data_IF_039395846744
#
_entry.id   IF_039395846744
#
_cell.length_a   1.000
_cell.length_b   1.000
_cell.length_c   1.000
_cell.angle_alpha   90.00
_cell.angle_beta   90.00
_cell.angle_gamma   90.00
#
_symmetry.space_group_name_H-M   'P 1'
#
loop_
_entity.id
_entity.type
_entity.pdbx_description
1 polymer ?
#
# COMPACT_ATOMS: atom_id res chain seq x y z
N UNK A 1 27.08 -6.18 -19.41
CA UNK A 1 26.70 -7.22 -20.23
C UNK A 1 25.01 -6.60 -19.80
N UNK A 2 24.55 -6.61 -20.96
CA UNK A 2 23.07 -6.39 -20.89
C UNK A 2 22.27 -8.13 -20.76
N UNK A 3 21.47 -7.46 -20.03
CA UNK A 3 19.94 -8.17 -19.26
C UNK A 3 19.32 -8.94 -20.28
N UNK A 4 19.26 -10.07 -20.46
CA UNK A 4 18.83 -10.71 -21.79
C UNK A 4 17.41 -9.87 -21.71
N UNK A 5 17.01 -9.37 -22.84
CA UNK A 5 15.53 -9.16 -22.88
C UNK A 5 14.54 -11.11 -22.85
N UNK A 6 13.41 -10.55 -22.02
CA UNK A 6 12.45 -11.65 -21.88
C UNK A 6 11.96 -11.64 -23.10
N UNK A 7 12.63 -12.66 -24.44
CA UNK A 7 12.21 -13.56 -24.93
C UNK A 7 11.50 -14.72 -24.69
N UNK A 8 10.67 -15.09 -24.42
CA UNK A 8 10.56 -17.20 -23.86
C UNK A 8 9.38 -16.74 -23.16
N UNK A 9 7.97 -17.76 -23.72
CA UNK A 9 7.26 -17.93 -23.09
C UNK A 9 6.89 -19.04 -22.30
N UNK A 10 7.69 -18.36 -20.92
CA UNK A 10 7.72 -19.01 -19.88
C UNK A 10 6.47 -18.84 -19.22
N UNK A 11 5.50 -20.09 -19.21
CA UNK A 11 3.72 -19.96 -18.90
C UNK A 11 3.77 -20.05 -17.54
N UNK A 12 4.81 -19.80 -16.94
CA UNK A 12 5.16 -19.21 -15.10
C UNK A 12 6.04 -18.52 -14.68
N UNK A 13 5.56 -17.96 -13.37
CA UNK A 13 6.63 -17.31 -12.91
C UNK A 13 6.79 -17.62 -11.07
N UNK A 14 7.70 -17.83 -10.77
CA UNK A 14 8.13 -18.74 -9.45
C UNK A 14 6.39 -19.41 -9.66
N UNK A 15 6.53 -20.20 -10.18
CA UNK A 15 5.24 -21.03 -9.89
C UNK A 15 3.88 -20.63 -10.16
N UNK A 16 3.75 -19.38 -10.65
CA UNK A 16 2.51 -18.74 -11.10
C UNK A 16 2.22 -18.68 -12.28
N UNK A 17 0.84 -19.07 -12.63
CA UNK A 17 0.97 -18.86 -14.26
C UNK A 17 0.96 -17.65 -14.71
N UNK A 18 1.70 -16.97 -15.67
CA UNK A 18 1.68 -15.94 -16.19
C UNK A 18 0.32 -15.01 -16.57
N UNK A 19 0.14 -13.93 -16.51
CA UNK A 19 -1.31 -13.67 -17.43
C UNK A 19 -1.20 -14.05 -18.76
N UNK A 20 -1.92 -14.28 -20.01
CA UNK A 20 -1.80 -14.60 -21.09
C UNK A 20 -1.28 -13.10 -21.89
N UNK A 21 -1.20 -13.84 -23.23
CA UNK A 21 -0.35 -12.76 -24.00
C UNK A 21 -1.02 -11.26 -23.87
N UNK A 22 -2.35 -11.20 -23.96
CA UNK A 22 -3.01 -10.25 -24.51
C UNK A 22 -3.19 -9.02 -23.40
N UNK A 23 -2.46 -7.45 -23.39
CA UNK A 23 -3.21 -6.40 -22.85
C UNK A 23 -4.54 -6.46 -23.63
N UNK A 24 -6.08 -6.08 -22.38
CA UNK A 24 -6.15 -5.13 -23.31
C UNK A 24 -5.86 -4.04 -24.29
N UNK A 25 -6.34 -3.97 -25.64
CA UNK A 25 -5.77 -3.37 -26.24
C UNK A 25 -5.53 -1.84 -25.80
N UNK A 26 -4.10 -1.44 -26.71
CA UNK A 26 -3.79 0.18 -26.31
C UNK A 26 -2.69 0.36 -25.18
N UNK A 27 -2.39 -1.23 -24.07
CA UNK A 27 -1.13 -0.52 -23.30
C UNK A 27 -0.47 -1.47 -23.40
N UNK A 28 0.63 -0.71 -24.06
CA UNK A 28 1.91 -0.92 -24.76
C UNK A 28 3.27 -0.96 -23.42
N UNK A 29 4.33 -1.59 -23.10
CA UNK A 29 5.10 -1.18 -22.67
C UNK A 29 5.78 -0.06 -23.22
N UNK A 30 6.65 1.10 -22.57
CA UNK A 30 6.88 1.85 -23.20
C UNK A 30 8.22 2.08 -22.82
N UNK A 31 9.19 2.84 -23.33
CA UNK A 31 11.04 2.75 -22.76
C UNK A 31 10.92 2.74 -21.72
N UNK A 32 12.13 2.90 -21.18
CA UNK A 32 12.30 2.56 -19.32
C UNK A 32 11.08 1.95 -18.59
N UNK A 33 10.11 1.21 -18.78
CA UNK A 33 9.28 0.98 -18.05
C UNK A 33 9.52 -0.63 -18.08
N UNK A 34 8.76 -1.18 -17.27
CA UNK A 34 8.79 -2.93 -16.84
C UNK A 34 7.67 -3.61 -16.52
N UNK A 35 7.09 -4.58 -16.83
CA UNK A 35 6.27 -5.17 -16.71
C UNK A 35 5.89 -5.92 -15.71
N UNK A 36 5.56 -6.33 -14.46
CA UNK A 36 5.92 -6.91 -13.73
C UNK A 36 4.94 -8.08 -12.70
N UNK A 37 5.04 -9.58 -11.77
CA UNK A 37 4.45 -10.06 -11.25
C UNK A 37 4.00 -8.74 -10.19
N UNK A 38 2.37 -8.94 -10.06
CA UNK A 38 2.01 -8.45 -8.59
C UNK A 38 1.20 -9.16 -7.73
N UNK A 39 0.29 -10.25 -8.10
CA UNK A 39 -0.91 -11.03 -7.07
C UNK A 39 -1.61 -11.31 -8.04
N UNK A 40 -1.45 -12.70 -8.02
CA UNK A 40 -2.18 -13.87 -8.66
C UNK A 40 -1.86 -13.54 -10.15
N UNK A 41 -2.23 -13.53 -10.99
CA UNK A 41 -2.32 -12.97 -12.70
C UNK A 41 -2.31 -11.85 -13.10
N UNK A 42 -2.55 -10.87 -12.08
CA UNK A 42 -1.95 -9.48 -12.10
C UNK A 42 -0.99 -9.12 -12.20
N UNK A 43 -0.33 -7.89 -13.27
CA UNK A 43 0.46 -7.46 -13.63
C UNK A 43 0.43 -5.43 -13.02
N UNK A 44 1.69 -5.49 -13.02
CA UNK A 44 2.20 -3.72 -12.51
C UNK A 44 3.24 -3.14 -13.54
N UNK A 45 2.78 -2.22 -13.75
CA UNK A 45 3.80 -1.30 -14.75
C UNK A 45 4.21 -0.03 -13.59
N UNK A 46 5.71 -0.60 -13.81
CA UNK A 46 7.05 0.29 -13.26
C UNK A 46 7.92 0.80 -13.86
N UNK A 47 8.74 2.46 -13.66
CA UNK A 47 9.71 1.99 -13.97
C UNK A 47 10.60 1.88 -14.01
N UNK A 48 11.99 1.48 -14.76
CA UNK A 48 13.16 0.41 -14.55
C UNK A 48 14.07 1.11 -13.39
N UNK A 49 13.60 2.72 -13.46
CA UNK A 49 14.69 3.27 -12.08
C UNK A 49 14.20 4.14 -11.46
N UNK A 50 12.56 4.41 -11.59
CA UNK A 50 11.56 4.81 -10.44
C UNK A 50 11.65 4.29 -8.96
N UNK A 51 10.20 4.64 -8.48
CA UNK A 51 9.56 4.24 -7.44
C UNK A 51 9.44 3.18 -7.36
N UNK A 52 9.40 2.27 -7.26
CA UNK A 52 8.98 0.62 -7.14
C UNK A 52 7.95 -0.20 -6.10
N UNK A 53 7.21 -0.85 -5.89
CA UNK A 53 6.38 -1.46 -5.01
C UNK A 53 7.09 -2.47 -4.30
N UNK A 54 7.46 -2.36 -3.08
CA UNK A 54 8.16 -2.50 -2.23
C UNK A 54 7.35 -3.37 -0.77
N UNK A 55 7.40 -4.04 -0.08
CA UNK A 55 7.23 -5.12 1.18
C UNK A 55 6.17 -4.17 1.66
N UNK A 56 6.42 -2.73 1.79
CA UNK A 56 5.34 -1.92 2.65
C UNK A 56 4.25 -1.79 1.77
N UNK A 57 4.41 -1.49 0.71
CA UNK A 57 2.55 -1.83 0.22
C UNK A 57 2.04 -3.04 0.37
N UNK A 58 2.89 -4.27 0.27
CA UNK A 58 2.16 -6.09 0.41
C UNK A 58 1.87 -5.43 1.58
N UNK A 59 2.02 -5.14 2.97
CA UNK A 59 2.33 -5.68 4.33
C UNK A 59 0.79 -4.22 4.77
N UNK A 60 0.71 -3.23 3.84
CA UNK A 60 -0.26 -2.42 3.77
C UNK A 60 -1.55 -2.86 3.59
N UNK A 61 -1.54 -3.15 2.06
CA UNK A 61 -2.77 -3.89 1.49
C UNK A 61 -3.04 -5.17 2.55
N UNK A 62 -2.24 -6.16 3.10
CA UNK A 62 -2.95 -7.42 3.76
C UNK A 62 -3.01 -6.84 5.20
N UNK A 63 -2.49 -6.14 5.37
CA UNK A 63 -3.12 -5.78 6.97
C UNK A 63 -4.73 -5.15 7.30
N UNK A 64 -4.21 -3.62 6.40
CA UNK A 64 -6.00 -3.26 6.11
C UNK A 64 -7.26 -4.51 5.44
N UNK A 65 -6.82 -4.99 4.86
CA UNK A 65 -7.57 -5.90 4.36
C UNK A 65 -7.84 -7.20 5.09
N UNK A 66 -6.83 -7.41 6.05
CA UNK A 66 -7.31 -8.77 7.52
C UNK A 66 -8.06 -8.03 8.32
N UNK A 67 -8.00 -6.63 8.53
CA UNK A 67 -8.61 -6.26 9.38
C UNK A 67 -10.16 -5.36 9.30
N UNK A 68 -9.99 -5.44 7.76
CA UNK A 68 -11.52 -4.87 6.99
C UNK A 68 -11.72 -6.09 6.07
N UNK A 69 -12.10 -7.24 5.99
CA UNK A 69 -12.08 -8.03 5.23
C UNK A 69 -13.12 -8.26 4.16
N UNK A 70 -14.29 -7.16 4.45
CA UNK A 70 -15.65 -7.37 3.11
C UNK A 70 -15.36 -5.60 2.99
N UNK A 71 -15.00 -4.48 2.60
CA UNK A 71 -15.41 -3.53 2.98
C UNK A 71 -15.96 -3.43 1.53
N UNK A 72 -17.05 -2.62 1.54
CA UNK A 72 -17.98 -2.50 0.04
C UNK A 72 -17.20 -0.98 -0.59
N UNK A 73 -16.40 -0.33 0.25
CA UNK A 73 -15.30 0.50 -0.62
C UNK A 73 -13.81 0.84 0.01
N UNK A 74 -13.12 1.42 -0.84
CA UNK A 74 -11.84 1.15 0.20
C UNK A 74 -10.75 2.42 -0.85
N UNK A 75 -10.35 3.85 -0.06
CA UNK A 75 -9.58 4.56 -0.80
C UNK A 75 -7.99 4.20 -0.57
N UNK A 76 -7.18 4.15 -1.44
CA UNK A 76 -6.16 4.41 -1.54
C UNK A 76 -4.99 5.81 -1.72
N UNK A 77 -4.41 6.36 -0.34
CA UNK A 77 -4.37 7.49 -0.18
C UNK A 77 -2.42 7.69 -0.80
N UNK A 78 -2.31 8.37 -1.79
CA UNK A 78 -1.24 8.56 -2.14
C UNK A 78 -0.68 7.08 -2.98
N UNK A 79 -1.33 7.23 -3.77
CA UNK A 79 -1.33 5.29 -4.03
C UNK A 79 -0.55 5.09 -5.05
N UNK A 80 0.07 5.54 -5.44
CA UNK A 80 1.79 5.65 -6.36
C UNK A 80 1.45 5.51 -7.77
N UNK A 81 1.91 3.91 -7.99
CA UNK A 81 2.03 2.77 -9.36
C UNK A 81 0.77 2.24 -9.03
N UNK A 82 -0.15 2.22 -7.78
CA UNK A 82 -1.53 1.50 -8.09
C UNK A 82 -0.99 0.24 -7.19
N UNK A 83 -0.17 -0.70 -6.37
CA UNK A 83 0.52 -1.48 -5.67
C UNK A 83 -0.61 -1.75 -4.98
N UNK A 84 -0.68 -0.73 -4.01
CA UNK A 84 -1.62 -1.15 -2.58
C UNK A 84 -3.18 -0.99 -3.25
N UNK A 85 -3.47 -0.15 -3.61
CA UNK A 85 -5.17 -0.30 -4.50
C UNK A 85 -5.28 -1.73 -5.18
N UNK A 86 -4.42 -2.02 -6.00
CA UNK A 86 -4.33 -3.27 -7.07
C UNK A 86 -4.59 -4.96 -5.83
N UNK A 87 -3.62 -4.43 -4.96
CA UNK A 87 -3.54 -5.54 -3.60
C UNK A 87 -4.55 -5.92 -3.21
N UNK A 88 -5.21 -4.93 -2.65
CA UNK A 88 -6.73 -4.93 -1.92
C UNK A 88 -7.81 -5.35 -2.95
N UNK A 89 -7.47 -4.38 -4.15
CA UNK A 89 -8.82 -5.35 -4.78
C UNK A 89 -8.62 -6.83 -5.63
N UNK A 90 -7.73 -7.05 -5.43
CA UNK A 90 -7.81 -8.75 -5.44
C UNK A 90 -7.97 -9.27 -4.60
N UNK A 91 -7.99 -9.06 -3.58
CA UNK A 91 -7.88 -9.55 -2.01
C UNK A 91 -9.56 -9.26 -1.52
N UNK A 92 -9.85 -8.54 -2.23
CA UNK A 92 -11.54 -7.29 -2.20
C UNK A 92 -12.30 -7.89 -3.38
N UNK A 93 -12.87 -9.19 -3.73
CA UNK A 93 -13.30 -9.66 -4.92
C UNK A 93 -14.92 -8.56 -4.70
N UNK A 94 -15.25 -7.97 -5.35
CA UNK A 94 -16.24 -7.20 -5.24
C UNK A 94 -16.31 -5.71 -4.97
N UNK A 95 -15.37 -5.39 -4.50
CA UNK A 95 -15.21 -3.49 -3.81
C UNK A 95 -14.80 -2.92 -4.71
N UNK A 96 -15.05 -2.03 -4.41
CA UNK A 96 -14.76 -0.35 -5.02
C UNK A 96 -13.15 0.47 -4.68
N UNK A 97 -12.68 0.50 -5.16
CA UNK A 97 -11.15 1.28 -5.03
C UNK A 97 -10.71 2.16 -5.82
N UNK A 98 -11.33 3.03 -4.92
CA UNK A 98 -10.55 4.53 -5.39
C UNK A 98 -9.30 5.62 -4.38
N UNK A 99 -8.75 5.95 -5.40
CA UNK A 99 -7.18 6.06 -5.25
C UNK A 99 -6.88 7.82 -6.09
N UNK A 100 -6.22 7.97 -5.20
CA UNK A 100 -5.81 9.28 -5.10
C UNK A 100 -4.16 9.15 -5.05
N UNK A 101 -3.35 10.05 -6.25
CA UNK A 101 -2.06 10.12 -6.26
C UNK A 101 -1.80 11.89 -7.22
N UNK A 102 -0.71 12.33 -6.42
CA UNK A 102 -0.60 13.66 -6.75
C UNK A 102 1.03 14.11 -8.30
N UNK A 103 1.61 12.70 -8.19
CA UNK A 103 2.18 12.76 -9.45
C UNK A 103 1.60 11.99 -10.23
N UNK A 104 1.63 12.81 -11.63
CA UNK A 104 0.92 12.33 -13.19
C UNK A 104 1.58 10.86 -13.53
N UNK A 105 2.95 10.85 -13.40
CA UNK A 105 3.67 10.05 -14.00
C UNK A 105 3.55 9.20 -13.30
N UNK A 106 3.39 8.35 -11.87
CA UNK A 106 2.81 7.57 -11.04
C UNK A 106 1.47 7.08 -11.17
N UNK A 107 0.54 7.91 -11.36
CA UNK A 107 -1.05 7.83 -12.07
C UNK A 107 -1.33 6.98 -13.11
N UNK A 108 0.01 7.86 -14.23
CA UNK A 108 -0.25 7.27 -15.88
C UNK A 108 -0.07 5.75 -15.31
N UNK A 109 1.23 5.03 -14.81
CA UNK A 109 1.33 3.64 -14.56
C UNK A 109 0.26 3.03 -13.84
N UNK A 110 -0.12 3.86 -12.72
CA UNK A 110 -1.25 2.86 -12.04
C UNK A 110 -2.59 2.67 -13.18
N UNK A 111 -3.14 3.71 -14.31
CA UNK A 111 -3.79 3.49 -15.05
C UNK A 111 -3.44 2.38 -16.05
N UNK A 112 -2.56 1.85 -16.25
CA UNK A 112 -1.78 1.37 -17.25
C UNK A 112 -1.33 -0.05 -16.88
N UNK A 113 -1.80 -0.25 -15.22
CA UNK A 113 -2.18 -1.37 -14.68
C UNK A 113 -3.26 -1.77 -14.31
N UNK A 114 -4.04 -0.94 -14.12
CA UNK A 114 -5.50 -1.17 -13.90
C UNK A 114 -6.06 -1.45 -15.11
N UNK A 115 -5.81 -1.15 -16.49
CA UNK A 115 -6.81 -1.22 -17.69
C UNK A 115 -5.76 -2.69 -17.96
N UNK A 116 -4.43 -3.31 -18.09
CA UNK A 116 -4.32 -3.93 -18.61
C UNK A 116 -4.67 -5.58 -17.28
N UNK A 117 -4.74 -4.95 -16.38
CA UNK A 117 -5.66 -6.01 -15.32
C UNK A 117 -7.14 -6.45 -15.85
N UNK A 118 -7.92 -5.37 -16.23
CA UNK A 118 -9.46 -5.05 -16.73
C UNK A 118 -10.16 -4.64 -15.15
N UNK A 119 -9.99 -3.69 -14.41
CA UNK A 119 -10.05 -3.82 -13.37
C UNK A 119 -10.70 -1.94 -13.61
N UNK A 120 -10.77 -1.43 -15.03
CA UNK A 120 -11.32 -0.23 -14.73
C UNK A 120 -12.56 0.22 -14.21
N UNK A 121 -13.47 -0.98 -14.19
CA UNK A 121 -14.80 -0.91 -13.75
C UNK A 121 -14.95 -0.44 -12.09
N UNK A 122 -13.90 -1.03 -10.95
CA UNK A 122 -13.75 -1.25 -9.58
C UNK A 122 -12.65 -0.75 -9.31
N UNK A 123 -11.71 -0.20 -10.17
CA UNK A 123 -10.60 0.84 -9.43
C UNK A 123 -10.61 2.04 -9.97
N UNK A 124 -10.40 3.14 -9.40
CA UNK A 124 -10.74 4.59 -9.64
C UNK A 124 -9.63 5.34 -9.65
N UNK A 125 -8.71 5.88 -10.69
CA UNK A 125 -7.57 6.11 -9.95
C UNK A 125 -7.91 8.13 -10.23
N UNK A 126 -7.69 9.07 -9.15
CA UNK A 126 -7.75 10.33 -9.07
C UNK A 126 -6.75 10.86 -9.47
N UNK A 127 -5.81 12.09 -10.28
CA UNK A 127 -5.01 12.63 -9.95
C UNK A 127 -5.35 13.88 -8.82
N UNK A 128 -4.73 14.31 -8.17
CA UNK A 128 -4.86 14.91 -7.04
C UNK A 128 -4.14 14.71 -5.56
N UNK A 129 -4.28 16.01 -4.25
CA UNK A 129 -3.83 15.63 -3.27
C UNK A 129 -4.41 15.52 -2.35
N UNK A 130 -3.78 14.98 -1.34
CA UNK A 130 -4.83 13.93 -0.23
C UNK A 130 -5.48 15.55 0.57
N UNK A 131 -4.37 16.61 0.78
CA UNK A 131 -4.86 17.14 1.64
C UNK A 131 -5.93 18.42 1.12
N UNK A 132 -6.74 18.43 -0.03
CA UNK A 132 -7.66 19.17 -0.53
C UNK A 132 -8.94 18.27 0.32
N UNK A 133 -9.29 19.53 0.75
CA UNK A 133 -10.76 18.99 1.56
C UNK A 133 -12.15 18.02 0.98
N UNK A 134 -11.86 18.78 -0.20
CA UNK A 134 -12.75 18.36 -1.84
C UNK A 134 -12.54 17.01 -2.40
N UNK A 135 -11.66 16.08 -1.83
CA UNK A 135 -11.38 15.57 -2.37
C UNK A 135 -12.12 14.10 -1.95
N UNK A 136 -12.52 13.94 -3.56
CA UNK A 136 -13.78 12.48 -2.76
C UNK A 136 -14.90 13.10 -2.19
N UNK A 137 -15.45 14.48 -2.58
CA UNK A 137 -16.47 14.34 -1.48
C UNK A 137 -17.72 14.55 -2.55
N UNK A 138 -17.55 14.05 -3.94
CA UNK A 138 -18.27 13.18 -4.57
C UNK A 138 -18.72 11.93 -4.29
N UNK A 139 -17.99 11.24 -3.58
CA UNK A 139 -17.92 10.14 -3.22
C UNK A 139 -18.74 9.82 -1.36
N UNK A 140 -19.25 8.53 -1.49
CA UNK A 140 -19.92 8.17 -0.39
C UNK A 140 -18.39 7.67 0.45
N UNK A 141 -18.91 7.75 1.83
CA UNK A 141 -17.20 7.72 2.57
C UNK A 141 -16.82 6.09 2.66
N UNK A 142 -15.75 5.98 2.95
CA UNK A 142 -14.95 4.48 2.70
C UNK A 142 -15.13 3.72 4.15
N UNK A 143 -14.87 1.88 3.73
CA UNK A 143 -14.94 0.99 5.33
C UNK A 143 -13.57 1.28 5.37
N UNK A 144 -12.58 0.92 4.36
CA UNK A 144 -11.34 1.12 4.98
C UNK A 144 -10.54 2.12 3.43
N UNK A 145 -9.78 2.91 4.20
CA UNK A 145 -8.59 3.32 4.06
C UNK A 145 -7.07 3.09 3.74
N UNK A 146 -6.45 3.14 3.00
CA UNK A 146 -4.96 2.77 3.00
C UNK A 146 -4.34 4.11 2.25
N UNK A 147 -2.77 3.31 3.08
CA UNK A 147 -1.91 4.63 2.99
C UNK A 147 0.02 3.79 3.06
N UNK A 148 0.50 4.24 1.97
CA UNK A 148 1.87 4.75 2.77
C UNK A 148 2.60 5.55 2.83
N UNK A 149 2.58 6.46 3.79
CA UNK A 149 2.67 8.01 3.95
C UNK A 149 4.34 7.95 3.30
N UNK A 150 5.19 9.22 3.05
CA UNK A 150 6.68 9.05 2.88
C UNK A 150 7.02 8.87 4.56
N UNK A 151 8.31 8.46 4.24
CA UNK A 151 8.85 8.51 5.78
C UNK A 151 10.00 9.51 6.24
N UNK A 152 10.02 10.32 5.08
CA UNK A 152 10.94 11.31 5.84
C UNK A 152 10.75 12.57 5.32
N UNK A 153 10.62 13.38 6.83
CA UNK A 153 10.24 14.89 6.06
C UNK A 153 11.73 15.12 5.46
N UNK A 154 11.07 16.55 4.58
CA UNK A 154 12.21 17.28 3.37
C UNK A 154 13.34 17.90 4.16
N UNK A 155 14.43 17.40 3.06
CA UNK A 155 16.17 18.13 3.91
C UNK A 155 16.70 17.00 4.94
N UNK A 156 15.83 15.85 5.09
CA UNK A 156 16.48 14.87 6.14
C UNK A 156 17.63 13.91 5.54
N UNK A 157 17.02 13.48 4.32
CA UNK A 157 18.08 12.11 3.76
C UNK A 157 17.90 12.80 1.96
N UNK A 158 18.92 12.11 1.55
CA UNK A 158 19.68 12.83 0.04
C UNK A 158 18.56 12.35 -0.29
N UNK A 159 17.70 13.24 -1.45
CA UNK A 159 16.78 12.90 -2.94
C UNK A 159 17.49 11.56 -3.34
N UNK A 160 16.20 10.79 -3.92
CA UNK A 160 16.45 9.95 -4.66
C UNK A 160 16.59 10.35 -6.32
N UNK A 161 17.48 9.29 -6.77
CA UNK A 161 18.03 9.71 -8.25
C UNK A 161 17.28 9.91 -8.99
N UNK A 162 15.87 9.51 -8.93
CA UNK A 162 14.95 9.92 -9.40
C UNK A 162 13.85 10.47 -9.64
N UNK A 163 13.35 11.47 -10.41
CA UNK A 163 12.32 12.64 -9.58
C UNK A 163 10.66 12.05 -9.14
N UNK A 164 10.42 10.84 -9.92
CA UNK A 164 9.09 10.13 -9.05
C UNK A 164 9.56 9.22 -7.99
N UNK A 165 10.79 8.82 -7.48
CA UNK A 165 11.14 8.34 -6.18
C UNK A 165 11.08 9.61 -5.12
N UNK A 166 11.56 10.94 -5.60
CA UNK A 166 11.59 12.01 -4.71
C UNK A 166 10.20 12.12 -3.65
N UNK A 167 8.90 12.17 -4.19
CA UNK A 167 7.92 12.57 -3.21
C UNK A 167 7.27 11.35 -2.83
N UNK A 168 7.79 9.78 -3.22
CA UNK A 168 7.68 9.02 -2.49
C UNK A 168 8.27 8.47 -1.25
N UNK A 169 9.13 9.41 -0.86
CA UNK A 169 10.15 9.12 0.44
C UNK A 169 10.04 10.03 1.21
N UNK A 170 10.47 11.60 0.54
CA UNK A 170 10.44 12.90 1.49
C UNK A 170 8.87 13.08 1.48
N UNK A 171 8.36 13.99 2.15
CA UNK A 171 7.41 14.75 3.16
C UNK A 171 6.71 15.97 1.79
N UNK A 172 7.36 15.86 0.86
CA UNK A 172 7.07 17.06 -0.16
C UNK A 172 5.61 17.28 -0.18
N UNK A 173 5.00 16.47 -0.42
CA UNK A 173 3.60 16.12 -1.27
C UNK A 173 2.22 15.30 -0.05
N UNK A 174 3.03 15.55 1.67
CA UNK A 174 2.06 15.27 2.50
C UNK A 174 3.02 14.20 3.67
N UNK A 175 2.51 14.67 4.70
CA UNK A 175 3.27 13.58 5.58
C UNK A 175 1.90 12.42 6.68
N UNK A 176 2.85 11.82 7.55
CA UNK A 176 1.71 10.99 7.81
C UNK A 176 0.73 11.76 8.46
N UNK A 177 0.83 13.16 9.20
CA UNK A 177 -0.23 13.49 9.79
C UNK A 177 -1.34 13.90 9.02
N UNK A 178 -1.02 14.39 7.62
CA UNK A 178 -1.93 14.28 6.43
C UNK A 178 -2.69 13.05 5.69
N UNK A 179 -2.09 12.33 5.90
CA UNK A 179 -2.48 11.00 5.18
C UNK A 179 -3.71 10.92 6.72
N UNK A 180 -3.18 10.78 7.98
CA UNK A 180 -4.15 10.46 9.19
C UNK A 180 -5.81 11.61 9.11
N UNK A 181 -5.03 12.46 8.96
CA UNK A 181 -6.09 13.69 8.50
C UNK A 181 -7.02 13.31 7.43
N UNK A 182 -6.67 13.24 6.50
CA UNK A 182 -7.23 12.40 5.44
C UNK A 182 -8.07 11.73 5.53
N UNK A 183 -7.90 10.51 6.37
CA UNK A 183 -8.12 8.74 6.53
C UNK A 183 -9.69 9.84 7.53
N UNK A 184 -9.30 10.69 8.45
CA UNK A 184 -10.30 10.41 9.42
C UNK A 184 -11.30 11.21 8.83
N UNK A 185 -11.11 12.06 7.67
CA UNK A 185 -12.31 12.71 7.00
C UNK A 185 -12.70 11.81 6.27
N UNK A 186 -12.41 10.76 5.69
CA UNK A 186 -12.90 9.94 4.60
C UNK A 186 -13.78 8.67 5.09
N UNK A 187 -13.38 8.21 6.04
CA UNK A 187 -13.78 7.00 6.90
C UNK A 187 -15.59 7.02 6.97
N UNK A 188 -15.81 6.06 6.82
CA UNK A 188 -17.61 5.74 6.92
C UNK A 188 -16.97 5.86 8.63
N UNK A 189 -18.76 5.41 8.88
CA UNK A 189 -18.80 5.17 10.43
C UNK A 189 -18.46 3.48 10.69
N UNK A 190 -17.41 3.59 11.80
CA UNK A 190 -16.69 2.09 12.28
C UNK A 190 -15.98 1.21 10.85
N UNK A 191 -15.32 2.46 9.83
CA UNK A 191 -14.46 2.09 9.26
C UNK A 191 -13.34 2.23 9.94
N UNK A 192 -11.77 1.62 9.02
CA UNK A 192 -10.62 1.37 9.55
C UNK A 192 -9.78 2.12 8.58
N UNK A 193 -8.65 3.05 8.73
CA UNK A 193 -7.28 3.07 8.56
C UNK A 193 -6.27 2.34 8.69
N UNK A 194 -5.65 2.05 7.24
CA UNK A 194 -4.22 0.75 8.09
C UNK A 194 -3.23 2.02 6.80
N UNK A 195 -1.78 1.69 8.03
CA UNK A 195 -0.79 2.47 6.82
C UNK A 195 0.43 1.69 7.96
N UNK A 196 1.62 2.31 7.21
CA UNK A 196 2.69 1.52 7.24
C UNK A 196 3.62 2.65 7.41
N UNK A 197 4.88 2.53 8.67
CA UNK A 197 5.28 3.42 9.25
C UNK A 197 7.10 2.93 9.77
N UNK A 198 7.95 3.50 9.65
CA UNK A 198 8.95 3.26 9.97
C UNK A 198 8.90 3.45 11.69
N UNK A 199 9.57 1.94 12.47
CA UNK A 199 8.86 1.77 13.83
C UNK A 199 10.04 2.76 14.65
N UNK A 200 11.26 3.32 13.88
CA UNK A 200 11.94 4.06 15.19
C UNK A 200 11.46 5.58 14.76
N UNK A 201 10.22 5.60 14.27
CA UNK A 201 9.36 7.02 14.43
C UNK A 201 7.97 6.35 14.61
N UNK A 202 7.58 5.77 15.57
CA UNK A 202 6.32 5.44 15.82
C UNK A 202 5.85 6.47 16.82
N UNK A 203 6.40 6.60 17.21
CA UNK A 203 6.00 8.09 18.74
C UNK A 203 5.39 8.96 17.47
N UNK A 204 5.62 9.49 16.19
CA UNK A 204 5.53 10.40 15.48
C UNK A 204 3.96 10.08 14.57
N UNK A 205 4.37 8.65 14.56
CA UNK A 205 3.07 8.12 13.78
C UNK A 205 1.99 8.59 14.94
N UNK A 206 2.35 7.79 16.06
CA UNK A 206 1.08 7.67 17.35
C UNK A 206 0.24 9.17 17.18
N UNK A 207 1.19 10.06 17.34
CA UNK A 207 1.12 11.28 17.91
C UNK A 207 0.06 12.28 16.07
N UNK A 208 0.27 11.60 14.99
CA UNK A 208 -0.04 12.19 14.25
C UNK A 208 -2.13 11.46 14.07
N UNK A 209 -1.79 10.18 14.20
CA UNK A 209 -2.89 9.54 14.39
C UNK A 209 -3.98 10.20 15.82
N UNK A 210 -3.68 10.72 16.92
CA UNK A 210 -3.87 11.13 18.02
C UNK A 210 -4.90 12.34 17.81
N UNK A 211 -3.68 13.16 16.62
CA UNK A 211 -4.36 14.53 16.30
C UNK A 211 -5.31 14.40 15.93
N UNK A 212 -5.21 13.44 14.37
CA UNK A 212 -6.72 13.18 13.52
C UNK A 212 -7.78 12.36 14.40
N UNK A 213 -7.96 12.62 15.55
CA UNK A 213 -8.82 11.48 16.16
C UNK A 213 -9.04 10.49 15.91
N UNK A 214 -8.21 9.54 15.54
CA UNK A 214 -8.09 8.27 15.34
C UNK A 214 -7.59 7.76 16.53
N UNK A 215 -7.95 6.48 17.10
CA UNK A 215 -6.88 5.69 17.87
C UNK A 215 -6.79 4.38 16.91
N UNK A 216 -5.34 4.26 17.44
CA UNK A 216 -5.09 2.91 16.78
C UNK A 216 -4.93 1.68 17.68
N UNK A 217 -6.08 0.46 16.89
CA UNK A 217 -6.76 -0.10 17.56
C UNK A 217 -5.31 -1.69 17.45
N UNK A 218 -4.43 -2.10 16.29
CA UNK A 218 -3.89 -2.69 16.16
C UNK A 218 -2.86 -2.85 15.90
N UNK A 219 -1.54 -3.14 16.04
CA UNK A 219 -0.19 -2.82 15.83
C UNK A 219 0.73 -3.65 15.55
N UNK A 220 1.53 -4.02 14.42
CA UNK A 220 2.28 -4.83 14.20
C UNK A 220 3.82 -4.57 13.86
N UNK A 221 4.56 -5.22 14.48
CA UNK A 221 6.19 -4.46 14.03
C UNK A 221 6.45 -5.73 12.67
N UNK A 222 7.09 -5.33 11.79
CA UNK A 222 8.09 -5.54 10.58
C UNK A 222 9.06 -5.88 10.47
N UNK A 223 9.80 -6.53 10.84
CA UNK A 223 11.12 -6.85 10.82
C UNK A 223 12.13 -7.20 9.55
N UNK A 224 12.78 -6.41 8.74
CA UNK A 224 13.30 -6.89 7.35
C UNK A 224 13.80 -8.27 8.14
N UNK A 225 14.90 -7.93 8.92
CA UNK A 225 15.95 -9.16 8.59
C UNK A 225 16.03 -9.25 10.31
N UNK A 226 16.07 -10.66 10.50
CA UNK A 226 16.61 -11.15 12.23
C UNK A 226 17.67 -10.40 12.56
N UNK A 227 17.79 -9.58 13.58
CA UNK A 227 19.54 -9.16 14.03
C UNK A 227 18.98 -7.77 13.83
N UNK A 228 18.40 -7.04 12.95
CA UNK A 228 18.78 -5.61 11.79
C UNK A 228 17.36 -4.88 13.10
N UNK A 229 17.66 -3.87 13.73
CA UNK A 229 17.12 -3.26 14.74
C UNK A 229 16.10 -2.10 13.62
N UNK A 230 16.36 -1.71 12.33
CA UNK A 230 15.35 -0.93 11.50
C UNK A 230 14.33 -1.99 10.94
N UNK A 231 12.88 -1.32 10.89
CA UNK A 231 11.77 -2.28 10.85
C UNK A 231 10.89 -0.86 10.21
N UNK A 232 9.46 -1.63 10.09
CA UNK A 232 8.06 -1.01 10.26
C UNK A 232 6.89 -1.47 11.14
N UNK A 233 6.53 -0.06 11.44
CA UNK A 233 5.01 -0.66 12.04
C UNK A 233 4.37 -0.83 10.80
N UNK A 234 3.32 -1.73 11.33
CA UNK A 234 1.85 -1.53 10.62
C UNK A 234 0.56 -0.88 11.02
N UNK A 235 -0.26 -0.72 11.15
CA UNK A 235 -0.95 -0.21 12.01
C UNK A 235 -2.44 -0.08 11.32
N UNK A 236 -4.06 -0.29 12.09
CA UNK A 236 -5.44 -0.22 12.29
C UNK A 236 -5.37 0.64 13.05
N UNK A 237 -6.13 1.94 12.64
CA UNK A 237 -6.92 3.02 13.78
C UNK A 237 -8.40 2.90 13.14
N UNK A 238 -9.58 3.12 14.19
CA UNK A 238 -10.39 4.16 14.02
C UNK A 238 -10.62 5.25 14.24
N UNK A 239 -12.02 6.00 13.88
CA UNK A 239 -12.05 7.34 14.75
C UNK A 239 -13.01 6.82 15.97
N UNK A 240 -12.09 7.58 16.76
CA UNK A 240 -12.41 7.71 18.35
C UNK A 240 -14.09 7.98 18.42
N UNK A 241 -14.60 8.86 17.66
CA UNK A 241 -16.34 8.77 17.81
C UNK A 241 -17.04 7.43 17.48
N UNK A 242 -16.43 6.77 16.52
CA UNK A 242 -17.32 5.56 16.14
C UNK A 242 -17.40 4.26 17.22
N UNK A 243 -16.20 4.17 18.30
CA UNK A 243 -16.02 3.62 19.35
C UNK A 243 -16.81 4.03 20.88
N UNK A 244 -16.96 3.02 21.57
CA UNK A 244 -17.68 2.90 22.92
C UNK A 244 -16.80 4.11 23.60
N UNK A 245 -17.73 4.94 24.34
CA UNK A 245 -16.38 5.76 25.22
C UNK A 245 -15.82 5.57 26.01
N UNK A 246 -15.50 4.39 26.76
CA UNK A 246 -14.94 3.48 27.63
C UNK A 246 -14.08 2.79 27.38
N UNK A 247 -13.74 2.51 25.57
CA UNK A 247 -13.26 1.46 24.56
C UNK A 247 -12.03 1.94 25.11
N UNK A 248 -10.91 2.94 25.42
CA UNK A 248 -9.71 3.45 25.17
C UNK A 248 -9.46 2.89 26.81
N UNK A 249 -10.27 2.54 27.59
CA UNK A 249 -9.67 2.90 28.89
C UNK A 249 -9.98 1.22 29.25
N UNK A 250 -10.80 0.34 28.49
CA UNK A 250 -11.34 -0.88 28.55
C UNK A 250 -10.50 -1.87 27.68
N UNK A 251 -9.63 -1.51 26.97
CA UNK A 251 -9.13 -2.29 25.94
C UNK A 251 -7.52 -2.05 25.85
N UNK A 252 -6.28 -2.60 25.89
CA UNK A 252 -5.35 -2.39 26.47
C UNK A 252 -5.28 -1.97 24.32
N UNK A 253 -4.92 -1.07 23.53
CA UNK A 253 -4.82 -0.28 22.66
C UNK A 253 -3.26 0.53 22.60
N UNK A 254 -2.72 0.34 21.57
CA UNK A 254 -3.03 -0.83 20.38
C UNK A 254 -2.85 -2.44 21.32
N UNK A 255 -3.49 -3.02 20.75
CA UNK A 255 -3.28 -4.70 20.76
C UNK A 255 -1.88 -4.79 19.80
N UNK A 256 -1.32 -5.23 20.97
CA UNK A 256 0.45 -5.14 19.95
C UNK A 256 0.61 -6.78 19.23
N UNK A 257 0.56 -7.11 17.85
CA UNK A 257 0.59 -8.64 17.55
C UNK A 257 2.19 -8.58 17.75
N UNK A 258 2.88 -10.37 17.49
CA UNK A 258 3.44 -10.54 17.46
C UNK A 258 4.41 -10.56 15.99
N UNK A 259 5.69 -9.50 16.07
CA UNK A 259 6.63 -9.07 15.59
C UNK A 259 6.38 -10.15 13.85
N UNK A 260 6.40 -9.74 12.79
CA UNK A 260 6.14 -10.25 11.10
C UNK A 260 7.47 -10.18 10.54
N UNK A 261 8.43 -11.28 10.97
CA UNK A 261 10.05 -11.45 10.28
C UNK A 261 9.25 -11.71 8.59
N UNK A 262 10.10 -10.70 8.15
CA UNK A 262 10.80 -11.05 6.38
C UNK A 262 11.89 -12.22 5.92
N UNK A 263 13.24 -11.95 6.77
CA UNK A 263 14.21 -13.23 6.50
C UNK A 263 14.57 -13.87 8.42
N UNK A 264 15.32 -14.96 7.97
CA UNK A 264 16.09 -14.78 8.92
C UNK A 264 17.50 -14.85 8.72
N UNK A 265 18.11 -14.89 9.50
CA UNK A 265 19.80 -14.50 9.77
C UNK A 265 20.36 -14.71 8.54
N UNK A 266 20.16 -15.97 8.10
CA UNK A 266 21.04 -17.15 7.18
C UNK A 266 20.14 -16.58 5.56
N UNK A 267 18.69 -15.36 5.94
CA UNK A 267 18.28 -15.17 4.76
C UNK A 267 17.10 -16.00 3.66
N UNK A 268 16.69 -17.19 4.85
CA UNK A 268 15.65 -17.68 4.66
C UNK A 268 14.59 -16.67 4.61
N UNK A 269 13.63 -17.14 4.05
CA UNK A 269 11.79 -16.52 4.03
C UNK A 269 11.44 -16.83 4.94
N UNK A 270 10.72 -16.18 6.07
CA UNK A 270 10.12 -16.45 7.04
C UNK A 270 8.40 -16.94 6.77
N UNK A 271 7.96 -18.42 7.50
CA UNK A 271 6.72 -18.72 6.96
C UNK A 271 5.92 -17.98 7.36
N UNK A 272 5.83 -16.96 7.97
CA UNK A 272 4.78 -15.75 8.11
C UNK A 272 4.66 -14.87 7.17
N UNK A 273 5.79 -14.47 6.95
CA UNK A 273 5.56 -13.28 5.64
C UNK A 273 5.16 -14.59 4.56
N UNK A 274 6.07 -15.62 4.17
CA UNK A 274 5.38 -16.82 3.22
C UNK A 274 4.50 -16.54 3.17
N UNK A 275 3.25 -16.50 4.40
CA UNK A 275 1.26 -16.83 4.44
C UNK A 275 0.67 -15.56 4.07
N UNK A 276 1.60 -14.55 4.79
CA UNK A 276 0.90 -13.21 3.99
C UNK A 276 1.31 -12.97 2.45
N UNK A 277 2.46 -13.26 1.67
CA UNK A 277 2.68 -13.75 0.72
C UNK A 277 1.32 -14.23 -0.22
N UNK A 278 1.04 -15.20 0.15
CA UNK A 278 0.45 -16.29 -0.25
C UNK A 278 -1.31 -15.73 0.13
N UNK A 279 -1.52 -15.24 0.78
CA UNK A 279 -2.94 -14.27 1.41
C UNK A 279 -3.00 -13.12 0.24
N UNK A 280 -1.87 -12.42 -0.39
CA UNK A 280 -1.95 -11.39 -1.36
C UNK A 280 -1.54 -11.99 -2.24
N UNK A 281 -1.73 -13.16 -3.04
CA UNK A 281 -1.52 -13.74 -4.24
C UNK A 281 -0.56 -13.70 -4.71
N UNK A 282 1.05 -13.93 -3.86
CA UNK A 282 2.31 -13.69 -3.97
C UNK A 282 2.47 -15.27 -4.11
N UNK A 283 3.29 -15.59 -4.49
CA UNK A 283 4.28 -16.99 -4.52
C UNK A 283 4.98 -16.56 -3.11
N UNK A 284 4.85 -17.58 -2.36
CA UNK A 284 5.19 -17.60 -0.92
C UNK A 284 6.96 -17.15 -1.08
N UNK A 285 7.85 -17.53 -2.00
CA UNK A 285 9.22 -16.64 -2.03
C UNK A 285 9.86 -18.17 -1.28
N UNK A 286 11.10 -18.12 -2.36
CA UNK A 286 11.84 -19.05 -1.90
C UNK A 286 12.89 -18.92 -0.95
#
# INVERSE_FOLDING_TARGET
MPRPTASGDAASYKGWARPGPVPPGGVDLESGESLDGLCGRWRIFQLLKGNRFSTDDLVTAWYGTTWCPRPGRIADLGSGIGSVALMAAWRCPGTEVHTVEAQAESLRLARKSIRYNGQDQRVFPRLGDLRDPELFADQAPFDLVLGTPPYWPEGQRLAAAHPQSVPARLEVRGSIADYALAAARLLAPGGLFACVFPNDQRDRAMAALGAAELLCLHRREIVFKEGEPYGLDVFAAARRQDLPEDFGARAQCPEVEPPLLIRHADGRVDAGIARVRLAVGFPPGL
#
